data_IF_088079742029
#
_entry.id   IF_088079742029
#
_cell.length_a   1.000
_cell.length_b   1.000
_cell.length_c   1.000
_cell.angle_alpha   90.00
_cell.angle_beta   90.00
_cell.angle_gamma   90.00
#
_symmetry.space_group_name_H-M   'P 1'
#
loop_
_entity.id
_entity.type
_entity.pdbx_description
1 polymer ?
#
# COMPACT_ATOMS: atom_id res chain seq x y z
N UNK A 1 13.97 5.01 5.12
CA UNK A 1 14.22 4.41 6.04
C UNK A 1 13.34 3.33 6.89
N UNK A 2 12.76 2.84 5.83
CA UNK A 2 11.89 2.19 5.79
C UNK A 2 12.15 0.86 6.27
N UNK A 3 13.37 0.43 6.18
CA UNK A 3 14.36 -0.72 7.16
C UNK A 3 14.27 -0.94 7.97
N UNK A 4 14.31 0.13 8.30
CA UNK A 4 14.83 0.55 9.89
C UNK A 4 13.73 1.31 10.70
N UNK A 5 12.43 0.84 10.07
CA UNK A 5 10.80 1.01 10.77
C UNK A 5 10.46 2.87 10.66
N UNK A 6 10.95 3.55 9.69
CA UNK A 6 10.03 4.69 8.79
C UNK A 6 10.06 5.82 10.03
N UNK A 7 10.68 5.51 11.08
CA UNK A 7 10.64 7.17 12.67
C UNK A 7 11.71 7.59 11.91
N UNK A 8 11.66 8.61 11.15
CA UNK A 8 12.51 9.78 10.85
C UNK A 8 12.28 11.12 10.00
N UNK A 9 12.58 11.90 9.98
CA UNK A 9 12.22 13.05 9.08
C UNK A 9 11.98 12.78 7.35
N UNK A 10 12.71 11.59 6.80
CA UNK A 10 13.14 11.83 5.64
C UNK A 10 12.32 10.10 5.21
N UNK A 11 11.54 9.56 6.87
CA UNK A 11 10.77 8.37 6.30
C UNK A 11 9.30 8.82 6.26
N UNK A 12 8.50 7.18 6.18
CA UNK A 12 7.17 7.51 6.35
C UNK A 12 6.38 8.06 7.35
N UNK A 13 6.93 8.29 8.60
CA UNK A 13 6.52 8.91 9.78
C UNK A 13 7.03 10.36 9.72
N UNK A 14 7.47 10.72 8.86
CA UNK A 14 8.34 12.37 8.88
C UNK A 14 6.96 12.96 7.70
N UNK A 15 6.85 14.19 7.83
CA UNK A 15 5.67 15.60 8.05
C UNK A 15 5.58 15.21 6.14
N UNK A 16 6.84 15.35 5.12
CA UNK A 16 7.26 15.20 4.11
C UNK A 16 6.17 15.01 2.93
N UNK A 17 5.17 14.02 3.44
CA UNK A 17 3.73 13.79 2.13
C UNK A 17 2.92 14.69 2.76
N UNK A 18 2.69 15.00 4.09
CA UNK A 18 1.31 16.06 4.07
C UNK A 18 1.65 17.17 3.84
N UNK A 19 3.08 17.57 4.32
CA UNK A 19 3.52 19.26 3.71
C UNK A 19 3.53 19.46 2.13
N UNK A 20 4.09 18.43 1.39
CA UNK A 20 3.89 18.39 0.20
C UNK A 20 2.44 18.56 -0.88
N UNK A 21 1.61 17.63 -0.01
CA UNK A 21 0.16 17.87 -0.84
C UNK A 21 -0.52 18.78 -0.25
N UNK A 22 -0.19 19.52 1.46
CA UNK A 22 -0.83 20.58 1.60
C UNK A 22 -0.21 22.06 0.69
N UNK A 23 0.57 21.75 0.21
CA UNK A 23 1.52 23.16 -0.60
C UNK A 23 0.87 22.80 -1.94
N UNK A 24 0.73 21.92 -2.56
CA UNK A 24 0.03 21.44 -3.70
C UNK A 24 -1.00 21.87 -3.84
N UNK A 25 -2.14 21.47 -2.94
CA UNK A 25 -3.34 22.20 -2.53
C UNK A 25 -3.50 23.81 -2.45
N UNK A 26 -2.83 24.04 -1.53
CA UNK A 26 -2.53 25.64 -1.39
C UNK A 26 -2.19 26.51 -2.57
N UNK A 27 -1.17 26.12 -3.70
CA UNK A 27 -0.54 26.31 -4.71
C UNK A 27 -1.88 26.34 -5.71
N UNK A 28 -2.09 25.39 -6.41
CA UNK A 28 -3.22 25.06 -6.97
C UNK A 28 -4.19 26.15 -6.93
N UNK A 29 -4.84 25.98 -5.38
CA UNK A 29 -6.45 26.24 -4.80
C UNK A 29 -6.27 27.64 -3.96
N UNK A 30 -5.17 28.68 -4.10
CA UNK A 30 -5.15 29.71 -3.51
C UNK A 30 -6.66 30.03 -2.71
N UNK A 31 -7.72 29.92 -2.58
CA UNK A 31 -8.39 30.22 -2.12
C UNK A 31 -9.02 29.14 -0.72
N UNK A 32 -8.26 27.73 -1.15
CA UNK A 32 -8.82 26.76 -0.27
C UNK A 32 -8.95 26.56 1.09
N UNK A 33 -9.17 26.45 1.84
CA UNK A 33 -8.83 26.39 3.48
C UNK A 33 -8.32 24.86 4.03
N UNK A 34 -8.07 25.04 5.07
CA UNK A 34 -7.58 23.70 5.81
C UNK A 34 -8.50 22.42 5.35
N UNK A 35 -10.21 23.05 5.78
CA UNK A 35 -10.69 21.58 5.42
C UNK A 35 -10.84 21.25 4.05
N UNK A 36 -10.69 22.13 2.77
CA UNK A 36 -10.71 21.74 1.40
C UNK A 36 -9.82 20.74 1.40
N UNK A 37 -8.33 21.13 2.08
CA UNK A 37 -7.42 20.04 2.17
C UNK A 37 -7.77 18.78 2.78
N UNK A 38 -8.12 18.50 3.77
CA UNK A 38 -8.70 17.30 4.54
C UNK A 38 -9.44 16.82 3.67
N UNK A 39 -10.70 17.22 3.29
CA UNK A 39 -11.38 16.22 2.19
C UNK A 39 -11.16 15.87 0.95
N UNK A 40 -10.03 16.86 0.63
CA UNK A 40 -9.52 16.26 -0.71
C UNK A 40 -8.09 14.67 -0.44
N UNK A 41 -7.76 14.90 0.66
CA UNK A 41 -6.76 14.05 1.47
C UNK A 41 -7.75 12.41 1.32
N UNK A 42 -9.26 13.10 2.34
CA UNK A 42 -10.20 11.62 2.64
C UNK A 42 -10.73 11.15 0.91
N UNK A 43 -11.16 11.85 0.12
CA UNK A 43 -11.10 11.55 -1.37
C UNK A 43 -10.08 10.87 -2.00
N UNK A 44 -8.60 11.11 -1.27
CA UNK A 44 -7.81 10.46 -2.79
C UNK A 44 -7.31 9.05 -1.71
N UNK A 45 -6.60 8.82 -2.68
CA UNK A 45 -5.96 7.30 -2.60
C UNK A 45 -4.83 7.34 -2.90
N UNK A 46 -3.73 6.39 -1.52
CA UNK A 46 -2.72 6.06 -1.79
C UNK A 46 -2.20 4.63 -2.16
N UNK A 47 -1.36 4.74 -3.03
CA UNK A 47 -0.69 3.03 -3.68
C UNK A 47 0.57 3.01 -2.55
N UNK A 48 0.67 1.88 -1.50
CA UNK A 48 1.69 1.88 -1.28
C UNK A 48 2.51 0.70 -2.01
N UNK A 49 3.79 1.02 -3.00
CA UNK A 49 4.38 -0.11 -3.47
C UNK A 49 5.16 -0.46 -3.03
N UNK A 50 5.42 -1.91 -2.84
CA UNK A 50 6.80 -2.33 -2.12
C UNK A 50 6.45 -3.85 -3.02
N UNK A 51 8.05 -4.44 -2.74
CA UNK A 51 7.90 -5.75 -3.32
C UNK A 51 6.71 -7.32 -2.34
N UNK A 52 7.02 -7.96 -2.94
CA UNK A 52 6.93 -8.66 -1.94
C UNK A 52 6.68 -10.38 -3.03
N UNK A 53 6.52 -11.48 -2.19
CA UNK A 53 7.15 -12.74 -2.62
C UNK A 53 6.55 -13.79 -3.16
N UNK A 54 6.81 -13.79 -4.49
CA UNK A 54 6.14 -15.31 -5.14
C UNK A 54 6.45 -16.60 -4.56
N UNK A 55 6.06 -17.28 -4.90
CA UNK A 55 5.63 -18.72 -4.27
C UNK A 55 7.10 -19.09 -4.39
N UNK A 56 8.07 -19.72 -3.83
CA UNK A 56 9.36 -20.45 -4.13
C UNK A 56 9.37 -21.58 -4.26
N UNK A 57 9.53 -22.40 -5.24
CA UNK A 57 9.45 -23.67 -5.55
C UNK A 57 10.25 -24.91 -4.26
N UNK A 58 10.97 -24.04 -3.76
CA UNK A 58 12.33 -24.90 -2.99
C UNK A 58 11.85 -24.48 -1.36
N UNK A 59 11.07 -23.64 -1.18
CA UNK A 59 10.46 -23.39 0.27
C UNK A 59 8.64 -23.33 0.10
N UNK A 60 8.16 -24.22 -0.15
CA UNK A 60 6.63 -24.39 -0.77
C UNK A 60 5.92 -23.62 0.83
N UNK A 61 6.41 -24.43 1.86
CA UNK A 61 5.94 -24.23 2.93
C UNK A 61 6.14 -22.85 3.87
N UNK A 62 6.95 -22.18 3.11
CA UNK A 62 7.04 -20.33 3.50
C UNK A 62 5.65 -19.79 2.89
N UNK A 63 5.17 -20.06 2.23
CA UNK A 63 3.81 -19.24 1.80
C UNK A 63 2.39 -20.08 2.25
N UNK A 64 1.73 -19.66 2.58
CA UNK A 64 0.06 -19.23 1.95
C UNK A 64 -0.34 -20.64 1.09
N UNK A 65 -0.98 -21.97 1.70
CA UNK A 65 -1.24 -23.44 1.14
C UNK A 65 -2.36 -22.97 -0.26
N UNK A 66 -2.90 -22.09 0.16
CA UNK A 66 -3.59 -21.28 -1.22
C UNK A 66 -3.83 -20.06 -1.79
N UNK A 67 -3.17 -18.86 -1.55
CA UNK A 67 -2.63 -18.31 -1.68
C UNK A 67 -1.12 -18.32 -2.52
N UNK A 68 -0.98 -18.57 -3.30
CA UNK A 68 0.73 -18.88 -4.10
C UNK A 68 1.02 -18.18 -5.36
N UNK A 69 1.37 -16.78 -5.16
CA UNK A 69 1.87 -15.53 -6.44
C UNK A 69 3.01 -16.26 -7.32
N UNK A 70 2.57 -15.69 -8.39
CA UNK A 70 3.80 -17.01 -9.49
C UNK A 70 4.44 -15.51 -9.66
N UNK A 71 5.78 -15.30 -10.45
CA UNK A 71 6.78 -14.29 -10.92
C UNK A 71 5.68 -14.30 -12.55
N UNK A 72 5.68 -12.92 -12.87
CA UNK A 72 4.95 -12.77 -14.22
C UNK A 72 3.67 -12.75 -14.23
N UNK A 73 2.66 -13.05 -13.35
CA UNK A 73 1.28 -13.15 -12.97
C UNK A 73 0.44 -11.77 -12.56
N UNK A 74 1.32 -10.83 -12.82
CA UNK A 74 1.01 -9.14 -12.48
C UNK A 74 0.93 -8.66 -11.41
N UNK A 75 1.05 -7.41 -10.77
CA UNK A 75 1.53 -7.03 -9.36
C UNK A 75 0.69 -7.93 -8.52
N UNK A 76 1.22 -7.99 -7.24
CA UNK A 76 0.83 -8.04 -6.06
C UNK A 76 -0.63 -7.36 -5.26
N UNK A 77 -1.65 -7.96 -4.84
CA UNK A 77 -2.50 -7.26 -3.63
C UNK A 77 -1.89 -7.91 -2.59
N UNK A 78 -1.60 -6.79 -1.67
CA UNK A 78 -1.24 -7.76 -0.30
C UNK A 78 -1.88 -7.42 0.85
N UNK A 79 -2.31 -8.62 1.31
CA UNK A 79 -3.32 -8.61 2.11
C UNK A 79 -3.06 -9.04 3.48
N UNK A 80 -3.64 -8.09 4.92
CA UNK A 80 -3.19 -9.56 6.35
C UNK A 80 -4.00 -8.42 7.17
N UNK A 81 -4.78 -9.63 7.68
CA UNK A 81 -5.53 -9.33 9.05
C UNK A 81 -5.46 -8.71 10.13
N UNK A 82 -4.01 -8.10 10.31
CA UNK A 82 -3.56 -7.61 11.82
C UNK A 82 -2.46 -6.02 10.76
N UNK A 83 -3.60 -5.73 9.08
CA UNK A 83 -3.03 -4.55 8.70
C UNK A 83 -1.52 -4.03 8.80
N UNK A 84 -0.66 -5.38 8.90
CA UNK A 84 0.75 -5.05 8.35
C UNK A 84 0.90 -4.64 6.63
N UNK A 85 0.12 -4.29 5.75
CA UNK A 85 -0.43 -3.75 5.21
C UNK A 85 -1.78 -3.13 5.45
N UNK A 86 -2.50 -2.17 4.74
CA UNK A 86 -3.50 -0.63 5.20
C UNK A 86 -4.28 -0.93 4.02
N UNK A 87 -4.00 -2.17 3.28
CA UNK A 87 -5.27 -2.63 1.95
C UNK A 87 -6.32 -3.18 3.35
N UNK A 88 -7.60 -2.72 2.40
CA UNK A 88 -8.74 -3.24 3.37
C UNK A 88 -9.88 -3.59 1.92
N UNK A 89 -11.15 -3.73 1.85
CA UNK A 89 -12.11 -3.70 1.16
C UNK A 89 -12.47 -2.89 0.72
N UNK A 90 -12.27 -1.20 0.70
CA UNK A 90 -12.70 -0.56 -0.38
C UNK A 90 -11.17 -0.43 -1.11
N UNK A 91 -10.13 -0.16 -0.47
CA UNK A 91 -8.55 -0.47 -1.36
C UNK A 91 -8.40 -1.43 -2.16
N UNK A 92 -9.20 -3.01 -1.96
CA UNK A 92 -9.48 -3.77 -2.99
C UNK A 92 -10.20 -3.79 -3.93
N UNK A 93 -11.20 -2.92 -3.83
CA UNK A 93 -11.70 -2.57 -4.76
C UNK A 93 -11.67 -1.27 -5.68
N UNK A 94 -11.03 -0.15 -5.26
CA UNK A 94 -10.49 0.57 -5.83
C UNK A 94 -9.23 -0.03 -6.71
N UNK A 95 -8.34 -0.69 -6.54
CA UNK A 95 -6.76 -1.23 -7.25
C UNK A 95 -7.73 -2.17 -8.07
N UNK A 96 -8.96 -3.13 -7.71
CA UNK A 96 -9.44 -3.86 -9.01
C UNK A 96 -10.11 -3.49 -9.60
N UNK A 97 -10.86 -2.17 -9.70
CA UNK A 97 -11.43 -1.31 -10.90
C UNK A 97 -9.93 -0.44 -11.92
N UNK A 98 -9.14 -0.35 -10.86
CA UNK A 98 -7.78 0.44 -11.91
C UNK A 98 -7.28 -0.46 -12.17
N UNK A 99 -6.77 -2.03 -12.29
CA UNK A 99 -6.25 -3.28 -12.50
C UNK A 99 -7.57 -3.44 -13.84
N UNK A 100 -8.81 -3.81 -13.91
CA UNK A 100 -9.52 -3.54 -14.83
C UNK A 100 -9.77 -2.55 -15.78
N UNK A 101 -9.77 -1.12 -15.92
CA UNK A 101 -9.13 -0.76 -17.12
C UNK A 101 -8.27 -0.26 -17.50
N UNK A 102 -6.79 -0.92 -17.09
CA UNK A 102 -6.01 -0.47 -17.23
C UNK A 102 -5.61 -1.77 -18.10
N UNK A 103 -6.37 -3.19 -18.10
CA UNK A 103 -6.73 -4.63 -18.54
C UNK A 103 -5.06 -5.28 -18.21
N UNK A 104 -5.06 -5.05 -16.68
CA UNK A 104 -3.78 -5.91 -15.96
C UNK A 104 -4.61 -6.49 -14.89
N UNK A 105 -4.08 -7.99 -15.34
CA UNK A 105 -4.28 -8.57 -14.27
C UNK A 105 -3.45 -8.86 -12.69
N UNK A 106 -3.86 -8.85 -11.45
CA UNK A 106 -2.98 -8.60 -10.56
C UNK A 106 -3.68 -9.82 -9.61
N UNK A 107 -2.29 -10.54 -8.45
CA UNK A 107 -2.54 -11.29 -7.84
C UNK A 107 -2.76 -11.31 -6.45
N UNK A 108 -3.83 -11.76 -5.56
CA UNK A 108 -3.31 -11.51 -4.35
C UNK A 108 -2.07 -12.25 -3.16
N UNK A 109 -1.56 -11.37 -2.47
CA UNK A 109 -0.96 -12.24 -1.19
C UNK A 109 -1.28 -11.95 -0.15
N UNK A 110 -1.00 -13.41 0.61
CA UNK A 110 -1.27 -13.27 2.38
C UNK A 110 -0.09 -13.89 2.36
N UNK A 111 0.03 -13.36 3.73
CA UNK A 111 1.55 -14.32 4.22
C UNK A 111 0.43 -15.57 5.11
N UNK A 112 1.75 -16.40 5.27
CA UNK A 112 1.44 -17.80 6.23
C UNK A 112 1.40 -17.10 7.33
N UNK A 113 0.41 -17.45 7.96
CA UNK A 113 -0.59 -17.60 9.34
C UNK A 113 0.46 -17.95 10.51
N UNK A 114 1.50 -18.59 10.19
CA UNK A 114 2.53 -19.64 11.01
C UNK A 114 3.57 -19.07 11.14
N UNK A 115 3.74 -17.68 10.14
CA UNK A 115 4.96 -16.82 10.15
C UNK A 115 5.16 -15.35 10.37
N UNK A 116 5.84 -14.69 11.28
CA UNK A 116 5.49 -13.39 11.31
C UNK A 116 5.77 -12.99 9.57
N UNK A 117 4.81 -11.77 9.06
CA UNK A 117 5.23 -11.09 8.68
C UNK A 117 5.67 -9.68 8.36
N UNK A 118 6.25 -9.23 7.72
CA UNK A 118 6.84 -7.69 7.49
C UNK A 118 5.82 -6.90 7.71
N UNK A 119 5.94 -5.19 7.59
CA UNK A 119 4.84 -4.24 7.54
C UNK A 119 5.69 -3.31 6.18
N UNK A 120 5.07 -2.32 5.95
CA UNK A 120 5.07 -1.66 5.32
C UNK A 120 4.72 0.05 5.46
N UNK A 121 5.26 0.64 4.43
CA UNK A 121 5.10 1.75 4.92
C UNK A 121 3.82 1.86 4.83
N UNK A 122 2.80 1.78 4.14
CA UNK A 122 1.13 1.54 4.07
C UNK A 122 0.56 2.04 5.35
N UNK A 123 0.88 0.86 6.53
CA UNK A 123 -0.41 1.28 7.25
C UNK A 123 0.21 2.71 8.31
N UNK A 124 1.44 2.91 8.03
CA UNK A 124 2.12 4.62 8.77
C UNK A 124 1.39 5.51 7.93
N UNK A 125 1.37 5.50 6.44
CA UNK A 125 0.72 6.47 5.72
C UNK A 125 -0.68 6.62 5.98
N UNK A 126 -1.73 5.84 5.53
CA UNK A 126 -2.80 5.45 5.98
C UNK A 126 -3.26 6.29 7.35
N UNK A 127 -2.50 6.02 8.56
CA UNK A 127 -3.13 6.38 9.77
C UNK A 127 -2.14 7.84 9.78
N UNK A 128 -1.44 8.47 9.45
CA UNK A 128 -0.82 9.81 9.08
C UNK A 128 -1.87 10.99 8.96
N UNK A 129 -2.15 10.33 7.21
CA UNK A 129 -3.11 11.46 6.46
C UNK A 129 -4.56 10.95 5.99
N UNK A 130 -5.21 10.04 6.46
CA UNK A 130 -6.53 9.22 6.90
C UNK A 130 -6.76 9.19 5.18
N UNK A 131 -6.27 8.77 4.42
CA UNK A 131 -5.87 8.41 2.79
C UNK A 131 -6.52 6.48 3.20
N UNK A 132 -7.28 6.35 2.58
CA UNK A 132 -7.80 5.09 1.32
C UNK A 132 -6.28 4.65 1.09
N UNK A 133 -5.43 3.47 1.46
CA UNK A 133 -4.37 3.08 1.64
C UNK A 133 -4.42 1.78 1.31
N UNK A 134 -4.03 1.53 -0.34
CA UNK A 134 -3.30 0.35 -0.86
C UNK A 134 -1.81 -0.12 -1.08
N UNK A 135 -1.70 -1.69 -0.42
CA UNK A 135 -0.66 -2.03 -0.51
C UNK A 135 -0.75 -3.27 -2.00
N UNK A 136 0.51 -2.80 -2.77
CA UNK A 136 0.45 -3.18 -3.99
C UNK A 136 2.35 -3.51 -4.04
N UNK A 137 2.64 -4.53 -4.78
CA UNK A 137 4.30 -4.44 -5.39
C UNK A 137 4.65 -5.48 -6.38
N UNK A 138 5.52 -5.36 -6.72
CA UNK A 138 6.13 -6.76 -7.83
C UNK A 138 6.26 -8.03 -7.05
N UNK A 139 6.06 -9.22 -7.87
CA UNK A 139 6.09 -10.39 -7.21
C UNK A 139 7.92 -10.67 -7.50
N UNK A 140 8.44 -10.92 -6.48
CA UNK A 140 10.09 -11.33 -6.21
C UNK A 140 9.86 -12.60 -5.89
N UNK A 141 11.34 -13.09 -6.08
CA UNK A 141 12.00 -14.07 -5.30
C UNK A 141 12.38 -14.00 -4.11
#
# INVERSE_FOLDING_TARGET
>A
HEEIGSNSRSGACGPFLADVTERIVASLLPQSTRSDYLASMSTSVCVSSDAGHAAHPNYPERHDPHVRPRLGGGPLLKLNAQQRYATDAVGTAVWSQACAAAGVEYQDFVSNNAMPCGSTIGPLTATRLGMTTVDVGPALF
#
